data_IF_889681909676
#
_entry.id   IF_889681909676
#
_cell.length_a   1.000
_cell.length_b   1.000
_cell.length_c   1.000
_cell.angle_alpha   90.00
_cell.angle_beta   90.00
_cell.angle_gamma   90.00
#
_symmetry.space_group_name_H-M   'P 1'
#
loop_
_entity.id
_entity.type
_entity.pdbx_description
1 polymer ?
#
# COMPACT_ATOMS: atom_id res chain seq x y z
N UNK A 1 -14.50 39.15 -14.90
CA UNK A 1 -13.45 39.05 -14.53
C UNK A 1 -13.52 38.00 -13.90
N UNK A 2 -12.56 36.50 -14.62
CA UNK A 2 -12.20 35.40 -14.27
C UNK A 2 -12.60 34.82 -13.02
N UNK A 3 -12.66 34.02 -12.48
CA UNK A 3 -12.42 33.11 -11.33
C UNK A 3 -11.88 31.95 -11.70
N UNK A 4 -11.02 31.83 -11.89
CA UNK A 4 -9.62 30.86 -12.09
C UNK A 4 -8.83 30.38 -11.13
N UNK A 5 -7.92 30.14 -9.97
CA UNK A 5 -8.29 28.36 -10.06
C UNK A 5 -7.22 28.10 -9.27
N UNK A 6 -7.96 27.34 -8.00
CA UNK A 6 -7.91 26.80 -6.71
C UNK A 6 -6.61 26.45 -6.75
N UNK A 7 -5.43 26.95 -5.82
CA UNK A 7 -3.95 26.29 -6.28
C UNK A 7 -3.87 26.09 -5.05
N UNK A 8 -4.31 24.52 -4.79
CA UNK A 8 -3.90 24.16 -3.97
C UNK A 8 -2.44 22.95 -4.02
N UNK A 9 -1.66 23.78 -4.32
CA UNK A 9 -0.26 23.00 -4.51
C UNK A 9 0.39 22.68 -3.36
N UNK A 10 0.35 21.96 -2.45
CA UNK A 10 0.93 21.10 -1.65
C UNK A 10 1.02 19.65 -1.34
N UNK A 11 1.52 19.13 -2.35
CA UNK A 11 1.52 17.56 -2.53
C UNK A 11 2.45 16.80 -2.04
N UNK A 12 3.88 17.46 -1.60
CA UNK A 12 4.73 16.16 -0.59
C UNK A 12 3.99 15.71 0.51
N UNK A 13 2.96 16.61 1.31
CA UNK A 13 2.88 15.85 2.41
C UNK A 13 1.90 14.83 2.38
N UNK A 14 0.50 15.02 1.58
CA UNK A 14 -0.38 13.54 0.85
C UNK A 14 0.45 12.48 0.48
N UNK A 15 1.57 12.88 -0.46
CA UNK A 15 2.39 11.73 -0.85
C UNK A 15 2.68 10.91 0.01
N UNK A 16 3.28 11.66 1.25
CA UNK A 16 3.89 11.12 2.29
C UNK A 16 3.42 9.93 3.57
N UNK A 17 2.00 11.12 3.30
CA UNK A 17 1.33 9.97 3.87
C UNK A 17 0.81 8.77 3.29
N UNK A 18 0.33 8.58 2.59
CA UNK A 18 0.08 7.63 1.77
C UNK A 18 0.91 6.60 1.62
N UNK A 19 2.65 6.67 1.11
CA UNK A 19 3.41 6.31 1.23
C UNK A 19 3.44 5.27 2.32
N UNK A 20 3.94 6.52 3.58
CA UNK A 20 3.65 5.84 4.67
C UNK A 20 2.48 4.37 5.58
N UNK A 21 1.40 4.83 5.18
CA UNK A 21 0.40 3.94 5.09
C UNK A 21 0.25 2.46 4.45
N UNK A 22 0.69 2.70 2.85
CA UNK A 22 1.29 1.57 2.55
C UNK A 22 2.12 0.97 2.85
N UNK A 23 3.14 1.39 3.87
CA UNK A 23 4.38 0.61 4.33
C UNK A 23 3.62 0.12 5.41
N UNK A 24 2.85 0.53 6.44
CA UNK A 24 2.61 0.00 7.55
C UNK A 24 1.31 -1.03 7.24
N UNK A 25 0.66 -1.01 5.95
CA UNK A 25 -0.36 -2.43 5.45
C UNK A 25 1.01 -3.75 4.84
N UNK A 26 2.32 -2.96 4.15
CA UNK A 26 3.50 -4.18 4.27
C UNK A 26 4.00 -4.37 5.35
N UNK A 27 3.99 -3.90 6.29
CA UNK A 27 4.33 -4.62 8.02
C UNK A 27 3.21 -5.79 8.51
N UNK A 28 2.37 -5.48 8.23
CA UNK A 28 0.91 -6.88 9.04
C UNK A 28 1.22 -7.83 7.85
N UNK A 29 1.43 -7.40 6.51
CA UNK A 29 1.57 -8.50 5.47
C UNK A 29 2.74 -9.77 6.03
N UNK A 30 4.12 -8.75 6.43
CA UNK A 30 5.46 -9.45 6.98
C UNK A 30 5.15 -10.24 8.23
N UNK A 31 4.41 -9.69 9.27
CA UNK A 31 4.11 -10.19 10.16
C UNK A 31 3.04 -11.23 10.16
N UNK A 32 2.23 -11.35 9.34
CA UNK A 32 1.23 -12.46 9.02
C UNK A 32 1.82 -13.35 8.35
N UNK A 33 3.09 -13.35 7.84
CA UNK A 33 3.90 -14.38 6.87
C UNK A 33 4.75 -14.53 7.76
N UNK A 34 5.14 -14.19 8.61
CA UNK A 34 6.22 -14.85 9.80
C UNK A 34 5.61 -15.79 10.90
N UNK A 35 4.48 -15.38 11.37
CA UNK A 35 3.33 -16.15 11.83
C UNK A 35 3.25 -17.45 11.09
N UNK A 36 2.64 -16.86 9.89
CA UNK A 36 1.82 -18.29 9.23
C UNK A 36 3.17 -19.14 9.40
N UNK A 37 4.75 -19.17 8.76
CA UNK A 37 5.67 -20.19 8.42
C UNK A 37 5.93 -20.61 10.05
N UNK A 38 5.73 -19.82 11.05
CA UNK A 38 6.14 -20.27 12.43
C UNK A 38 4.79 -21.07 12.86
N UNK A 39 3.56 -21.12 11.91
CA UNK A 39 2.58 -21.92 12.84
C UNK A 39 1.53 -20.92 13.73
N UNK A 40 1.64 -19.92 14.10
CA UNK A 40 1.73 -19.24 15.28
C UNK A 40 0.29 -18.15 14.83
N UNK A 41 -0.15 -18.21 13.27
CA UNK A 41 -1.14 -17.28 12.94
C UNK A 41 -2.43 -17.59 13.45
N UNK A 42 -3.04 -16.68 13.80
CA UNK A 42 -4.64 -16.85 14.42
C UNK A 42 -6.14 -16.72 13.25
N UNK A 43 -7.05 -16.06 13.64
CA UNK A 43 -8.26 -15.46 12.53
C UNK A 43 -7.91 -14.29 12.67
N UNK A 44 -7.89 -14.04 13.52
CA UNK A 44 -7.73 -12.39 13.98
C UNK A 44 -6.18 -11.98 13.26
N UNK A 45 -5.25 -12.47 13.00
CA UNK A 45 -4.29 -12.15 11.92
C UNK A 45 -4.53 -12.25 10.75
N UNK A 46 -5.22 -13.36 10.31
CA UNK A 46 -5.93 -13.51 9.09
C UNK A 46 -6.27 -12.17 8.49
N UNK A 47 -7.52 -12.29 8.91
CA UNK A 47 -8.43 -10.81 8.66
C UNK A 47 -7.79 -9.52 8.59
N UNK A 48 -7.27 -9.66 9.55
CA UNK A 48 -6.04 -8.29 9.80
C UNK A 48 -5.40 -7.84 8.79
N UNK A 49 -4.60 -9.26 8.22
CA UNK A 49 -4.13 -8.89 6.80
C UNK A 49 -5.43 -8.79 5.68
N UNK A 50 -5.71 -9.25 5.96
CA UNK A 50 -6.97 -9.15 4.46
C UNK A 50 -7.49 -7.86 4.47
N UNK A 51 -7.58 -7.07 5.32
CA UNK A 51 -8.00 -5.71 5.78
C UNK A 51 -6.71 -4.86 5.29
N UNK A 52 -5.86 -4.99 5.39
CA UNK A 52 -4.66 -4.54 4.66
C UNK A 52 -4.03 -4.77 3.60
N UNK A 53 -4.15 -5.70 3.39
CA UNK A 53 -3.59 -5.88 1.70
C UNK A 53 -5.04 -5.06 0.67
N UNK A 54 -6.29 -5.47 1.33
CA UNK A 54 -7.47 -4.50 0.59
C UNK A 54 -6.74 -2.82 0.83
N UNK A 55 -6.64 -2.22 1.65
CA UNK A 55 -5.84 -1.17 1.76
C UNK A 55 -5.33 -0.63 1.11
N UNK A 56 -4.06 -1.57 1.01
CA UNK A 56 -2.62 -1.59 0.15
C UNK A 56 -3.13 -1.67 -1.34
N UNK A 57 -4.45 -2.11 -1.98
CA UNK A 57 -5.09 -2.53 -3.11
C UNK A 57 -5.41 -1.25 -3.48
N UNK A 58 -6.42 -0.51 -2.39
CA UNK A 58 -6.57 0.64 -2.62
C UNK A 58 -5.79 1.94 -3.05
N UNK A 59 -4.79 2.18 -2.13
CA UNK A 59 -3.82 2.96 -2.33
C UNK A 59 -3.07 2.72 -3.64
N UNK A 60 -2.58 1.38 -4.23
CA UNK A 60 -1.80 1.04 -4.89
C UNK A 60 -2.64 1.37 -6.84
N UNK A 61 -4.16 1.83 -6.44
CA UNK A 61 -4.63 2.40 -7.60
C UNK A 61 -4.60 3.90 -8.14
N UNK A 62 -4.38 4.43 -7.18
CA UNK A 62 -3.57 6.07 -7.28
C UNK A 62 -1.86 5.90 -8.21
N UNK A 63 -1.23 4.90 -7.92
CA UNK A 63 0.30 4.81 -8.82
C UNK A 63 -0.11 4.11 -10.23
N UNK A 64 -1.32 3.54 -10.11
CA UNK A 64 -1.96 3.15 -11.94
C UNK A 64 -2.44 4.44 -12.59
N UNK A 65 -3.26 5.19 -11.87
CA UNK A 65 -4.03 6.31 -12.37
C UNK A 65 -3.00 7.67 -12.83
N UNK A 66 -2.79 7.51 -13.93
CA UNK A 66 -2.34 8.94 -14.67
C UNK A 66 -2.54 10.24 -14.03
N UNK A 67 -3.86 10.69 -13.65
CA UNK A 67 -3.88 11.43 -13.23
C UNK A 67 -4.12 11.80 -11.92
N UNK A 68 -3.63 10.90 -11.16
CA UNK A 68 -4.22 10.55 -9.21
C UNK A 68 -3.66 12.06 -8.21
N UNK A 69 -2.86 13.04 -9.41
CA UNK A 69 -1.75 14.10 -8.82
C UNK A 69 -0.68 13.50 -8.01
N UNK A 70 0.07 12.56 -8.11
CA UNK A 70 1.01 11.76 -7.62
C UNK A 70 2.30 11.88 -8.62
N UNK A 71 3.15 12.45 -7.98
CA UNK A 71 4.93 12.59 -8.64
C UNK A 71 5.08 10.81 -9.16
N UNK A 72 6.19 11.24 -10.07
CA UNK A 72 6.47 9.71 -11.12
C UNK A 72 7.23 9.09 -9.64
N UNK A 73 7.89 9.56 -8.77
CA UNK A 73 8.84 8.73 -7.55
C UNK A 73 7.95 8.38 -7.02
N UNK A 74 6.98 9.06 -6.42
CA UNK A 74 6.51 8.54 -5.21
C UNK A 74 5.12 7.14 -5.71
N UNK A 75 4.47 6.99 -7.28
CA UNK A 75 4.16 6.27 -7.74
C UNK A 75 5.20 4.97 -7.60
N UNK A 76 6.36 5.01 -8.47
CA UNK A 76 7.26 4.00 -8.54
C UNK A 76 7.17 3.58 -6.85
N UNK A 77 7.63 4.00 -6.21
CA UNK A 77 7.36 3.68 -4.58
C UNK A 77 6.10 3.06 -3.94
N UNK A 78 4.89 3.00 -4.45
CA UNK A 78 3.89 2.59 -4.12
C UNK A 78 3.69 1.14 -5.20
N UNK A 79 4.24 1.50 -5.73
CA UNK A 79 4.29 0.05 -6.93
C UNK A 79 5.41 -1.24 -6.50
N UNK A 80 6.58 -0.58 -6.07
CA UNK A 80 7.72 -1.14 -4.94
C UNK A 80 7.13 -1.85 -3.62
N UNK A 81 5.86 -1.25 -3.02
CA UNK A 81 5.52 -1.87 -2.07
C UNK A 81 4.89 -2.99 -2.54
N UNK A 82 3.90 -2.62 -3.03
CA UNK A 82 2.96 -3.99 -3.84
C UNK A 82 3.59 -5.13 -4.41
N UNK A 83 4.71 -4.69 -4.93
CA UNK A 83 5.67 -5.77 -5.83
C UNK A 83 6.35 -6.66 -4.24
N UNK A 84 6.75 -5.86 -3.39
CA UNK A 84 7.18 -6.49 -2.12
C UNK A 84 5.89 -7.55 -1.41
N UNK A 85 4.73 -7.32 -0.80
CA UNK A 85 3.88 -7.47 -0.63
C UNK A 85 3.45 -8.62 -1.59
N UNK A 86 2.84 -8.55 -2.84
CA UNK A 86 2.85 -9.85 -3.58
C UNK A 86 4.52 -11.01 -3.62
N UNK A 87 5.28 -10.78 -3.49
CA UNK A 87 6.23 -11.64 -3.12
C UNK A 87 6.55 -12.22 -1.87
N UNK A 88 5.93 -11.46 -0.83
CA UNK A 88 6.09 -12.20 0.26
C UNK A 88 4.83 -13.12 0.20
N UNK A 89 3.96 -13.23 -0.26
CA UNK A 89 3.06 -14.19 -0.75
C UNK A 89 3.23 -15.16 -1.64
N UNK A 90 3.82 -15.49 -2.61
CA UNK A 90 4.51 -16.19 -3.24
C UNK A 90 4.53 -17.58 -2.48
N UNK A 91 5.53 -17.37 -1.27
CA UNK A 91 5.59 -18.98 -0.62
C UNK A 91 4.67 -19.78 0.34
N UNK A 92 3.49 -18.68 0.35
CA UNK A 92 2.60 -19.38 1.09
C UNK A 92 1.26 -19.66 0.08
N UNK A 93 1.76 -19.72 -1.08
CA UNK A 93 0.59 -20.70 -2.03
C UNK A 93 0.67 -21.74 -2.95
N UNK A 94 1.82 -22.11 -2.46
CA UNK A 94 2.24 -23.61 -2.67
C UNK A 94 2.32 -24.87 -1.42
N UNK A 95 2.03 -24.54 -0.50
CA UNK A 95 1.57 -25.21 0.83
C UNK A 95 -0.20 -25.22 0.97
#
# INVERSE_FOLDING_TARGET
MGTTTAAIVDIPQLEKTILQMAQDCLIVAERYRDKRLQGTATDEDAETFVDNSVALETLVKLAYDNNSGMTTETRMLLLGIESQEVQLMLPLREG
#
